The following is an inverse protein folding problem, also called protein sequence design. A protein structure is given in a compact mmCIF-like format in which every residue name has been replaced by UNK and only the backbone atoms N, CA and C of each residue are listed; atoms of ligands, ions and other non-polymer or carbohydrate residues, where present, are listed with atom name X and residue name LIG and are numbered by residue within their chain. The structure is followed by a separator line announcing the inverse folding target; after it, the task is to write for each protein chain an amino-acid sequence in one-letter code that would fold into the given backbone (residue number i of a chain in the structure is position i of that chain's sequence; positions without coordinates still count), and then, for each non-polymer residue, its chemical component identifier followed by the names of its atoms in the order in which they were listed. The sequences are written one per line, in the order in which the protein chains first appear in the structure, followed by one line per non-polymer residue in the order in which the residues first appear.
data_IF_208125439842
#
_entry.id   IF_208125439842
#
_cell.length_a   1.000
_cell.length_b   1.000
_cell.length_c   1.000
_cell.angle_alpha   90.00
_cell.angle_beta   90.00
_cell.angle_gamma   90.00
#
_symmetry.space_group_name_H-M   'P 1'
#
loop_
_entity.id
_entity.type
_entity.pdbx_description
1 polymer ?
#
# COMPACT_ATOMS: atom_id res chain seq x y z
N UNK A 1 -7.05 13.02 -7.62
CA UNK A 1 -6.54 11.79 -7.14
C UNK A 1 -7.09 11.27 -6.13
N UNK A 2 -7.63 9.84 -5.81
CA UNK A 2 -7.68 9.47 -4.33
C UNK A 2 -6.77 8.60 -3.90
N UNK A 3 -6.07 9.57 -2.70
CA UNK A 3 -4.44 9.08 -1.95
C UNK A 3 -5.28 7.94 -0.68
N UNK A 4 -4.85 6.80 -0.55
CA UNK A 4 -5.20 5.92 0.58
C UNK A 4 -3.24 5.80 1.08
N UNK A 5 -3.91 6.24 2.21
CA UNK A 5 -2.16 5.99 3.31
C UNK A 5 -2.55 5.67 4.57
N UNK A 6 -1.57 5.24 5.71
CA UNK A 6 -1.60 5.12 6.82
C UNK A 6 -1.38 6.19 7.68
N UNK A 7 -2.23 6.71 9.04
CA UNK A 7 -2.09 7.74 9.75
C UNK A 7 -0.62 7.86 10.24
N UNK A 8 0.12 7.05 10.08
CA UNK A 8 1.45 7.06 10.57
C UNK A 8 1.97 8.70 10.87
N UNK A 9 2.89 9.27 12.15
CA UNK A 9 3.33 10.66 12.36
C UNK A 9 3.76 11.50 10.96
N UNK A 10 4.77 11.29 10.67
CA UNK A 10 5.26 11.71 9.39
C UNK A 10 4.56 11.92 8.33
N UNK A 11 3.40 11.34 7.99
CA UNK A 11 2.38 11.50 7.32
C UNK A 11 0.99 12.47 7.65
N UNK A 12 0.78 12.55 7.83
CA UNK A 12 -0.18 13.54 8.82
C UNK A 12 0.13 14.80 9.63
N UNK A 13 1.53 15.17 9.66
CA UNK A 13 1.99 16.88 9.53
C UNK A 13 1.27 17.87 8.85
N UNK A 14 1.53 19.13 9.58
CA UNK A 14 0.66 20.07 8.56
C UNK A 14 1.24 20.41 7.44
N UNK A 15 2.57 20.14 7.21
CA UNK A 15 3.44 20.57 5.87
C UNK A 15 2.86 19.86 4.55
N UNK A 16 3.21 18.30 5.33
CA UNK A 16 2.06 17.06 4.37
C UNK A 16 0.74 17.76 4.16
N UNK A 17 -0.28 17.74 4.98
CA UNK A 17 -1.33 18.43 4.55
C UNK A 17 -1.63 19.33 3.76
N UNK A 18 -0.94 20.61 3.89
CA UNK A 18 -0.82 21.65 3.14
C UNK A 18 -0.17 21.08 1.77
N UNK A 19 0.46 20.28 1.86
CA UNK A 19 0.85 19.83 0.06
C UNK A 19 0.02 19.17 -0.42
N UNK A 20 -0.59 18.29 0.26
CA UNK A 20 -1.67 17.60 -0.48
C UNK A 20 -3.11 18.13 -0.63
N UNK A 21 -3.43 19.16 -0.28
CA UNK A 21 -4.57 20.72 -0.46
C UNK A 21 -3.66 21.05 -1.21
N UNK A 22 -2.17 21.74 -1.84
CA UNK A 22 -2.20 22.24 -3.15
C UNK A 22 -1.71 21.15 -4.26
N UNK A 23 -1.79 20.14 -3.73
CA UNK A 23 -2.07 18.53 -4.98
C UNK A 23 -3.11 18.59 -5.43
N UNK A 24 -4.37 19.40 -4.62
CA UNK A 24 -5.80 18.62 -4.98
C UNK A 24 -6.00 17.52 -4.43
N UNK A 25 -5.23 16.65 -3.79
CA UNK A 25 -5.58 14.90 -3.74
C UNK A 25 -6.79 15.11 -2.61
N UNK A 26 -7.59 14.18 -3.12
CA UNK A 26 -8.76 13.58 -2.03
C UNK A 26 -7.98 12.40 -0.94
N UNK A 27 -7.57 12.65 0.55
CA UNK A 27 -7.19 11.84 1.13
C UNK A 27 -8.66 10.67 1.94
N UNK A 28 -8.25 9.74 1.92
CA UNK A 28 -9.05 8.70 2.16
C UNK A 28 -9.31 8.57 3.70
N UNK A 29 -10.26 8.52 4.50
CA UNK A 29 -10.08 8.50 5.89
C UNK A 29 -9.24 6.61 6.24
N UNK A 30 -8.54 6.59 6.87
CA UNK A 30 -7.78 4.93 7.34
C UNK A 30 -8.07 4.96 8.33
N UNK A 31 -8.28 3.88 9.19
CA UNK A 31 -8.13 3.21 10.54
C UNK A 31 -6.79 2.84 11.08
N UNK A 32 -6.74 3.17 12.69
CA UNK A 32 -4.99 3.20 13.01
C UNK A 32 -5.23 1.72 13.09
N UNK A 33 -4.09 1.26 13.25
CA UNK A 33 -3.66 -0.27 12.82
C UNK A 33 -4.00 -1.29 12.40
N UNK A 34 -4.49 -0.60 11.08
CA UNK A 34 -5.11 -1.33 10.08
C UNK A 34 -4.97 -2.35 9.18
N UNK A 35 -4.14 -2.76 8.76
CA UNK A 35 -2.99 -3.13 7.69
C UNK A 35 -3.67 -4.10 6.54
N UNK A 36 -5.23 -4.49 7.26
CA UNK A 36 -5.64 -5.67 6.17
C UNK A 36 -5.99 -4.49 5.77
N UNK A 37 -6.70 -3.41 5.72
CA UNK A 37 -7.30 -2.28 5.25
C UNK A 37 -6.48 -1.89 4.17
N UNK A 38 -5.24 -1.95 4.25
CA UNK A 38 -3.87 -0.79 3.30
C UNK A 38 -3.74 -2.02 1.50
N UNK A 39 -3.95 -1.89 0.58
CA UNK A 39 -3.78 -2.78 -0.35
C UNK A 39 -2.38 -2.96 -0.91
N UNK A 40 -1.22 -1.98 -0.24
CA UNK A 40 -0.01 -2.43 -0.01
C UNK A 40 0.36 -3.36 0.83
N UNK A 41 0.11 -3.43 2.04
CA UNK A 41 0.21 -4.31 3.15
C UNK A 41 -0.57 -5.88 2.48
N UNK A 42 -1.88 -6.04 2.20
CA UNK A 42 -2.61 -7.49 2.48
C UNK A 42 -2.38 -7.42 0.58
N UNK A 43 -2.12 -7.07 -0.17
CA UNK A 43 -1.94 -7.91 -1.59
C UNK A 43 -0.05 -7.62 -2.21
N UNK A 44 0.23 -6.12 -2.24
CA UNK A 44 1.70 -6.18 -3.27
C UNK A 44 2.43 -6.92 -2.06
N UNK A 45 2.76 -6.16 -0.52
CA UNK A 45 4.10 -6.66 0.36
C UNK A 45 3.42 -7.79 0.54
N UNK A 46 2.46 -8.46 0.64
CA UNK A 46 1.81 -9.90 0.98
C UNK A 46 2.69 -11.00 -0.05
N UNK A 47 2.55 -10.53 -1.45
CA UNK A 47 2.98 -10.89 -2.50
C UNK A 47 4.22 -10.85 -2.65
N UNK A 48 4.89 -9.34 -2.10
CA UNK A 48 6.27 -9.36 -1.94
C UNK A 48 7.24 -9.99 -1.40
N UNK A 49 6.98 -10.66 0.23
CA UNK A 49 7.71 -11.33 1.36
C UNK A 49 7.45 -12.48 0.61
N UNK A 50 6.32 -13.49 -0.08
CA UNK A 50 6.67 -14.35 -0.38
C UNK A 50 8.03 -14.70 -1.53
N UNK A 51 8.17 -13.73 -2.57
CA UNK A 51 9.10 -13.93 -2.93
C UNK A 51 10.40 -13.04 -2.67
N UNK A 52 10.21 -12.54 -1.54
CA UNK A 52 11.87 -12.48 -0.91
C UNK A 52 12.45 -13.25 0.18
N UNK A 53 11.62 -14.50 0.68
CA UNK A 53 11.63 -14.99 1.36
C UNK A 53 13.20 -16.42 0.99
N UNK A 54 13.57 -16.00 -0.04
CA UNK A 54 14.59 -16.83 -0.28
C UNK A 54 15.71 -15.94 -0.97
N UNK A 55 15.47 -15.11 -1.28
CA UNK A 55 16.08 -13.89 -1.99
C UNK A 55 17.32 -13.86 -0.84
N UNK A 56 18.53 -13.45 -1.04
CA UNK A 56 20.01 -12.83 -0.01
C UNK A 56 20.92 -11.81 -1.11
N UNK A 57 20.45 -10.37 -0.74
CA UNK A 57 21.23 -9.41 -1.02
C UNK A 57 22.57 -8.89 -0.38
N UNK A 58 23.33 -8.72 -1.32
CA UNK A 58 25.01 -7.78 -0.85
C UNK A 58 24.93 -6.38 -1.01
N UNK A 59 24.12 -6.07 -0.99
CA UNK A 59 24.10 -4.41 -1.49
C UNK A 59 22.97 -3.87 -1.73
N UNK A 60 23.11 -2.41 -1.19
CA UNK A 60 21.49 -1.69 -1.97
C UNK A 60 21.05 -1.71 -2.88
N UNK A 61 21.93 -1.79 -3.89
CA UNK A 61 21.58 -1.54 -5.14
C UNK A 61 21.00 -3.16 -5.74
N UNK A 62 21.37 -3.96 -4.92
CA UNK A 62 21.06 -5.11 -5.30
C UNK A 62 19.49 -5.24 -5.19
N UNK A 63 18.90 -4.52 -3.49
CA UNK A 63 17.45 -4.73 -3.74
C UNK A 63 16.81 -3.73 -4.70
N UNK A 64 17.56 -2.34 -4.79
CA UNK A 64 16.50 -1.16 -6.01
C UNK A 64 16.67 -2.17 -6.87
N UNK A 65 17.27 -2.62 -7.06
CA UNK A 65 17.33 -3.60 -8.99
C UNK A 65 15.89 -4.71 -8.82
N UNK A 66 16.22 -5.73 -7.77
CA UNK A 66 15.61 -6.89 -7.41
C UNK A 66 13.66 -6.05 -7.08
N UNK A 67 13.36 -4.98 -6.50
CA UNK A 67 12.17 -4.47 -6.32
C UNK A 67 11.73 -3.57 -7.51
N UNK A 68 12.35 -3.39 -8.27
CA UNK A 68 11.93 -3.01 -9.68
C UNK A 68 11.67 -3.89 -10.87
N UNK A 69 12.75 -4.71 -10.86
CA UNK A 69 12.33 -6.17 -11.85
C UNK A 69 11.28 -6.92 -10.98
N UNK A 70 10.93 -6.95 -9.80
CA UNK A 70 10.06 -7.59 -9.58
C UNK A 70 8.62 -6.77 -9.59
N UNK A 71 8.26 -5.53 -9.07
CA UNK A 71 7.41 -4.72 -9.76
C UNK A 71 7.11 -4.81 -11.04
N UNK A 72 8.00 -4.43 -11.83
CA UNK A 72 7.77 -4.54 -13.34
C UNK A 72 7.35 -5.98 -13.83
N UNK A 73 7.56 -6.98 -13.49
CA UNK A 73 7.09 -8.44 -13.79
C UNK A 73 5.55 -8.22 -13.40
N UNK A 74 5.03 -7.55 -12.44
CA UNK A 74 3.54 -7.53 -12.44
C UNK A 74 3.18 -7.03 -13.14
N UNK A 75 1.56 -8.00 -14.04
CA UNK A 75 0.62 -7.06 -15.01
C UNK A 75 0.05 -6.01 -14.39
N UNK A 76 -0.79 -5.10 -15.25
CA UNK A 76 -1.55 -4.46 -14.58
C UNK A 76 -2.82 -4.61 -13.93
N UNK A 77 -3.37 -6.34 -14.12
CA UNK A 77 -4.66 -7.26 -13.63
C UNK A 77 -4.46 -7.85 -11.95
N UNK A 78 -2.74 -7.65 -11.50
CA UNK A 78 -2.26 -7.94 -10.59
C UNK A 78 -2.88 -6.45 -9.45
N UNK A 79 -2.18 -5.49 -10.31
CA UNK A 79 -2.60 -4.52 -9.29
C UNK A 79 -4.00 -3.67 -9.23
N UNK A 80 -4.77 -4.28 -10.50
CA UNK A 80 -6.33 -4.15 -10.55
C UNK A 80 -6.72 -4.87 -9.25
N UNK A 81 -6.30 -5.98 -9.41
CA UNK A 81 -6.87 -6.83 -8.26
C UNK A 81 -6.62 -6.26 -6.89
N UNK A 82 -5.83 -5.91 -6.75
CA UNK A 82 -5.55 -5.62 -5.14
C UNK A 82 -6.38 -4.24 -4.72
N UNK A 83 -6.31 -3.10 -5.20
CA UNK A 83 -7.26 -2.30 -5.60
C UNK A 83 -8.66 -2.49 -5.12
N UNK A 84 -9.43 -3.79 -6.07
CA UNK A 84 -10.78 -4.48 -5.97
C UNK A 84 -11.27 -4.99 -4.85
N UNK A 85 -10.08 -5.75 -4.40
CA UNK A 85 -10.29 -6.28 -2.93
C UNK A 85 -10.73 -5.55 -1.64
N UNK A 86 -10.51 -4.28 -2.16
CA UNK A 86 -10.71 -3.44 -1.28
C UNK A 86 -12.44 -3.00 -0.65
N UNK A 87 -13.08 -3.58 -1.56
CA UNK A 87 -14.77 -3.14 -1.59
C UNK A 87 -15.06 -4.54 -0.41
N UNK A 88 -14.52 -5.59 -0.84
CA UNK A 88 -14.75 -6.61 0.15
C UNK A 88 -14.05 -6.85 1.34
N UNK A 89 -13.24 -6.16 1.41
CA UNK A 89 -12.80 -6.24 2.45
C UNK A 89 -13.24 -5.43 3.73
N UNK A 90 -13.56 -3.83 3.24
CA UNK A 90 -14.61 -3.03 3.94
C UNK A 90 -15.90 -3.98 4.32
N UNK A 91 -16.67 -4.95 2.92
CA UNK A 91 -17.71 -4.94 3.51
C UNK A 91 -17.67 -6.10 4.91
N UNK A 92 -16.26 -7.05 4.79
CA UNK A 92 -16.13 -7.94 5.86
C UNK A 92 -15.77 -7.48 7.14
N UNK A 93 -15.49 -5.98 6.90
CA UNK A 93 -14.94 -5.01 8.45
C UNK A 93 -15.91 -4.56 9.03
N UNK A 94 -17.04 -4.36 8.54
CA UNK A 94 -18.79 -4.21 8.51
C UNK A 94 -19.72 -5.35 9.13
N UNK A 95 -19.28 -6.16 8.50
CA UNK A 95 -19.68 -7.20 9.07
C UNK A 95 -19.58 -8.07 10.53
N UNK A 96 -18.23 -7.71 10.81
CA UNK A 96 -17.36 -7.88 12.14
C UNK A 96 -17.45 -6.89 13.06
N UNK A 97 -18.14 -5.63 12.90
CA UNK A 97 -18.42 -4.61 13.77
C UNK A 97 -16.80 -4.13 14.25
N UNK A 98 -16.64 -3.98 13.03
CA UNK A 98 -14.72 -3.04 13.29
C UNK A 98 -13.82 -3.75 13.07
#
# INVERSE_FOLDING_TARGET
VILLHDNARPRVTKLVKEMLEALRWEVLPHAAYSPDYAPSDYHLFQSMAHALAEEHFNSYEDVEKWVSEWIASKNESFFRRGIRLLLERWEKVIANDG
#
